data_IF_511352182890
#
_entry.id   IF_511352182890
#
_cell.length_a   1.000
_cell.length_b   1.000
_cell.length_c   1.000
_cell.angle_alpha   90.00
_cell.angle_beta   90.00
_cell.angle_gamma   90.00
#
_symmetry.space_group_name_H-M   'P 1'
#
loop_
_entity.id
_entity.type
_entity.pdbx_description
1 polymer ?
#
# COMPACT_ATOMS: atom_id res chain seq x y z
N UNK A 1 -8.71 10.64 -2.69
CA UNK A 1 -8.03 9.98 -3.82
C UNK A 1 -7.74 11.47 -4.04
N UNK A 2 -6.54 11.19 -5.27
CA UNK A 2 -5.98 12.57 -5.48
C UNK A 2 -6.69 13.66 -6.18
N UNK A 3 -7.04 14.86 -5.45
CA UNK A 3 -7.80 15.76 -5.84
C UNK A 3 -7.28 16.40 -7.63
N UNK A 4 -8.57 16.87 -8.61
CA UNK A 4 -8.33 16.76 -9.99
C UNK A 4 -7.55 18.22 -10.31
N UNK A 5 -6.23 17.62 -10.94
CA UNK A 5 -5.26 18.70 -11.65
C UNK A 5 -6.62 19.49 -12.54
N UNK A 6 -7.25 20.61 -11.98
CA UNK A 6 -7.93 21.51 -13.16
C UNK A 6 -7.25 22.57 -13.41
N UNK A 7 -7.69 23.63 -14.41
CA UNK A 7 -7.39 24.38 -14.64
C UNK A 7 -7.95 25.73 -13.73
N UNK A 8 -8.71 25.42 -12.93
CA UNK A 8 -8.82 25.95 -11.14
C UNK A 8 -7.94 25.92 -10.51
N UNK A 9 -7.19 26.74 -9.83
CA UNK A 9 -6.57 26.50 -8.75
C UNK A 9 -7.22 25.93 -7.38
N UNK A 10 -7.02 24.59 -7.03
CA UNK A 10 -7.36 23.72 -6.06
C UNK A 10 -6.29 23.76 -5.11
N UNK A 11 -6.33 24.85 -4.15
CA UNK A 11 -5.40 24.92 -2.85
C UNK A 11 -5.15 23.33 -2.05
N UNK A 12 -6.17 22.47 -2.08
CA UNK A 12 -5.72 21.47 -1.37
C UNK A 12 -4.96 20.08 -2.84
N UNK A 13 -4.88 20.89 -3.54
CA UNK A 13 -3.89 19.72 -4.68
C UNK A 13 -2.55 19.74 -4.06
N UNK A 14 -1.92 18.67 -3.64
CA UNK A 14 -0.76 18.36 -3.34
C UNK A 14 -0.24 17.81 -4.37
N UNK A 15 -0.69 17.38 -5.45
CA UNK A 15 0.00 15.99 -6.26
C UNK A 15 1.25 17.21 -7.18
N UNK A 16 2.42 16.52 -7.23
CA UNK A 16 3.51 17.28 -8.20
C UNK A 16 3.65 16.52 -9.76
N UNK A 17 2.93 15.56 -9.61
CA UNK A 17 2.59 14.79 -10.55
C UNK A 17 4.01 13.67 -11.32
N UNK A 18 4.75 13.37 -10.23
CA UNK A 18 6.17 13.20 -10.05
C UNK A 18 5.96 11.66 -10.75
N UNK A 19 5.04 10.93 -10.50
CA UNK A 19 4.42 9.45 -11.01
C UNK A 19 5.07 8.21 -10.25
N UNK A 20 5.68 8.74 -8.96
CA UNK A 20 6.31 7.76 -8.51
C UNK A 20 5.34 6.73 -8.13
N UNK A 21 4.12 6.97 -7.50
CA UNK A 21 3.18 6.16 -6.88
C UNK A 21 2.44 5.11 -7.88
N UNK A 22 2.09 5.89 -9.33
CA UNK A 22 2.14 5.23 -10.26
C UNK A 22 3.17 3.72 -10.21
N UNK A 23 4.05 3.69 -10.97
CA UNK A 23 5.86 3.09 -10.74
C UNK A 23 5.26 2.19 -9.43
N UNK A 24 5.42 2.53 -8.74
CA UNK A 24 5.15 1.58 -7.59
C UNK A 24 4.10 0.68 -7.50
N UNK A 25 2.78 1.32 -7.75
CA UNK A 25 1.91 0.20 -7.96
C UNK A 25 1.69 -0.77 -9.51
N UNK A 26 2.19 -0.24 -10.20
CA UNK A 26 2.86 -1.20 -11.10
C UNK A 26 3.92 -2.48 -10.76
N UNK A 27 5.36 -1.84 -10.08
CA UNK A 27 6.23 -2.77 -9.58
C UNK A 27 5.47 -3.95 -8.62
N UNK A 28 4.46 -3.72 -7.79
CA UNK A 28 3.93 -4.65 -7.19
C UNK A 28 3.09 -5.75 -7.91
N UNK A 29 2.50 -5.11 -9.16
CA UNK A 29 1.62 -6.45 -10.48
C UNK A 29 0.23 -6.11 -9.62
N UNK A 30 0.05 -4.61 -9.56
CA UNK A 30 -1.30 -4.50 -9.32
C UNK A 30 -1.93 -3.52 -10.18
N UNK A 31 -1.12 -2.66 -11.13
CA UNK A 31 -1.26 -1.69 -12.03
C UNK A 31 -2.55 -0.53 -11.41
N UNK A 32 -2.86 -0.28 -10.29
CA UNK A 32 -4.72 -0.14 -10.04
C UNK A 32 -4.80 1.55 -10.42
N UNK A 33 -3.88 2.10 -10.77
CA UNK A 33 -3.40 3.39 -10.90
C UNK A 33 -2.77 3.64 -11.87
N UNK A 34 -3.14 4.89 -12.66
CA UNK A 34 -2.23 5.24 -13.51
C UNK A 34 -2.17 7.33 -13.86
N UNK A 35 -2.04 7.63 -14.56
CA UNK A 35 -1.88 8.87 -15.16
C UNK A 35 -2.62 9.11 -16.18
N UNK A 36 -4.02 9.63 -16.10
CA UNK A 36 -5.02 9.93 -17.20
C UNK A 36 -4.78 11.30 -17.48
N UNK A 37 -5.94 11.78 -18.43
CA UNK A 37 -6.28 13.14 -19.21
C UNK A 37 -4.37 13.46 -19.65
N UNK A 38 -4.75 14.92 -20.17
CA UNK A 38 -3.15 15.71 -20.67
C UNK A 38 -3.10 17.42 -20.35
N UNK A 39 -1.96 17.54 -20.55
CA UNK A 39 -1.99 19.08 -20.43
C UNK A 39 -2.38 19.18 -19.19
N UNK A 40 -2.73 20.65 -18.18
CA UNK A 40 -3.88 20.67 -16.93
C UNK A 40 -4.63 20.19 -16.41
N UNK A 41 -4.96 19.27 -17.01
CA UNK A 41 -5.91 17.99 -16.41
C UNK A 41 -5.36 16.88 -15.86
N UNK A 42 -4.16 16.70 -16.56
CA UNK A 42 -3.31 15.47 -16.25
C UNK A 42 -3.21 14.86 -14.42
N UNK A 43 -3.70 13.65 -14.09
CA UNK A 43 -3.69 13.67 -12.99
C UNK A 43 -3.54 11.77 -12.58
N UNK A 44 -3.27 11.79 -11.14
CA UNK A 44 -3.77 10.15 -11.29
C UNK A 44 -4.72 9.69 -10.82
N UNK A 45 -5.27 8.46 -11.05
CA UNK A 45 -6.74 8.30 -10.94
C UNK A 45 -6.46 6.52 -10.77
N UNK A 46 -7.78 5.71 -10.33
CA UNK A 46 -7.70 4.76 -10.71
C UNK A 46 -9.14 4.90 -12.28
N UNK A 47 -8.88 3.60 -12.69
CA UNK A 47 -9.96 3.16 -13.76
C UNK A 47 -11.23 4.07 -13.22
N UNK A 48 -12.00 5.03 -14.35
CA UNK A 48 -13.52 5.63 -13.76
C UNK A 48 -13.52 6.30 -12.83
N UNK A 49 -12.36 6.38 -11.90
CA UNK A 49 -12.15 7.25 -10.64
C UNK A 49 -13.35 6.41 -9.34
N UNK A 50 -13.20 5.10 -9.88
CA UNK A 50 -14.20 3.89 -9.06
C UNK A 50 -12.88 3.06 -8.67
N UNK A 51 -13.32 2.00 -7.31
CA UNK A 51 -12.87 1.35 -6.76
C UNK A 51 -11.85 0.23 -8.01
N UNK A 52 -10.75 0.35 -8.17
CA UNK A 52 -10.07 -0.55 -8.79
C UNK A 52 -10.14 -2.00 -8.42
N UNK A 53 -10.65 -2.68 -8.93
CA UNK A 53 -11.09 -4.65 -8.35
C UNK A 53 -9.25 -5.23 -8.20
N UNK A 54 -8.42 -4.54 -9.37
CA UNK A 54 -7.10 -4.86 -8.77
C UNK A 54 -6.52 -4.49 -7.63
N UNK A 55 -6.82 -3.43 -7.45
CA UNK A 55 -5.93 -2.73 -5.85
C UNK A 55 -5.55 -3.72 -5.23
N UNK A 56 -4.48 -4.23 -4.65
CA UNK A 56 -4.79 -5.20 -3.17
C UNK A 56 -4.52 -4.59 -2.09
N UNK A 57 -4.81 -2.92 -1.93
CA UNK A 57 -4.73 -2.69 -0.48
C UNK A 57 -3.46 -2.08 0.02
N UNK A 58 -2.10 -2.45 -0.69
CA UNK A 58 -0.71 -2.17 -0.05
C UNK A 58 0.00 -0.79 0.41
N UNK A 59 -0.72 0.07 0.18
CA UNK A 59 -0.62 1.51 0.43
C UNK A 59 0.09 1.90 0.17
N UNK A 60 1.43 0.97 -0.84
CA UNK A 60 2.16 1.69 -1.27
C UNK A 60 2.70 3.00 -2.47
N UNK A 61 1.56 3.44 -2.91
CA UNK A 61 1.42 4.48 -3.72
C UNK A 61 1.32 5.50 -2.72
N UNK A 62 0.85 5.44 -1.76
CA UNK A 62 0.19 6.10 -0.32
C UNK A 62 2.06 6.68 -0.07
N UNK A 63 2.56 5.49 0.71
CA UNK A 63 3.80 5.57 1.30
C UNK A 63 4.68 6.17 0.87
N UNK A 64 4.96 6.28 -0.73
CA UNK A 64 6.00 6.55 -1.70
C UNK A 64 5.59 8.17 -1.71
N UNK A 65 4.57 8.95 -2.09
CA UNK A 65 3.98 10.02 -2.23
C UNK A 65 5.18 11.08 -1.35
N UNK A 66 6.30 11.85 -2.40
CA UNK A 66 6.35 12.44 -1.22
C UNK A 66 6.11 14.13 -1.10
N UNK A 67 4.87 14.22 -2.04
CA UNK A 67 3.71 15.14 -1.90
C UNK A 67 2.40 15.14 -0.50
N UNK A 68 2.67 13.72 -0.35
CA UNK A 68 1.40 13.25 0.79
C UNK A 68 0.48 12.93 0.05
N UNK A 69 -0.37 13.51 -1.11
CA UNK A 69 -1.35 13.61 -2.11
C UNK A 69 -2.08 12.70 -2.20
N UNK A 70 -2.08 11.38 -1.31
CA UNK A 70 -2.61 10.36 -1.85
C UNK A 70 -3.39 9.96 -0.26
N UNK A 71 -4.43 10.46 0.26
CA UNK A 71 -5.39 9.72 1.31
C UNK A 71 -5.56 8.32 1.46
N UNK A 72 -4.95 7.56 2.53
CA UNK A 72 -4.99 6.47 2.82
C UNK A 72 -5.16 6.94 4.78
N UNK A 73 -6.39 6.00 5.53
CA UNK A 73 -6.94 5.70 6.33
C UNK A 73 -6.84 3.97 6.49
N UNK A 74 -6.14 4.05 8.29
CA UNK A 74 -6.35 2.61 8.77
C UNK A 74 -7.10 2.98 10.39
N UNK A 75 -7.58 2.01 10.31
CA UNK A 75 -9.19 2.14 11.36
C UNK A 75 -9.48 0.77 12.03
N UNK A 76 -9.39 0.14 13.15
CA UNK A 76 -10.29 -1.24 13.69
C UNK A 76 -9.99 -1.93 12.28
N UNK A 77 -9.05 -2.34 11.90
CA UNK A 77 -8.36 -3.26 10.92
C UNK A 77 -8.89 -3.18 9.50
N UNK A 78 -9.01 -1.47 9.28
CA UNK A 78 -9.95 -1.71 7.97
C UNK A 78 -8.63 -0.27 7.69
N UNK A 79 -8.43 -1.00 5.77
CA UNK A 79 -7.71 0.31 5.38
C UNK A 79 -8.54 0.79 4.16
N UNK A 80 -8.73 1.61 3.95
CA UNK A 80 -9.26 2.61 3.31
C UNK A 80 -8.44 3.47 2.08
N UNK A 81 -8.29 3.18 0.85
CA UNK A 81 -7.73 3.52 -0.21
C UNK A 81 -8.25 3.55 -1.72
N UNK A 82 -8.50 4.86 -2.34
CA UNK A 82 -8.72 4.54 -3.83
C UNK A 82 -10.07 3.69 -3.48
N UNK A 83 -11.13 4.43 -2.39
CA UNK A 83 -12.18 4.50 -2.63
C UNK A 83 -12.52 2.78 -2.84
N UNK A 84 -11.83 2.23 -1.98
CA UNK A 84 -11.87 0.69 -1.55
C UNK A 84 -10.70 0.48 -0.08
N UNK A 85 -11.88 -0.39 0.51
CA UNK A 85 -11.74 -0.86 2.14
C UNK A 85 -11.57 -1.88 1.90
N UNK A 86 -10.05 -2.58 2.49
CA UNK A 86 -9.49 -3.71 2.85
C UNK A 86 -9.48 -4.65 4.23
N UNK A 87 -9.38 -5.83 4.50
CA UNK A 87 -9.33 -6.31 5.58
C UNK A 87 -8.07 -6.25 6.25
N UNK A 88 -7.44 -5.74 7.05
CA UNK A 88 -6.03 -6.03 7.39
C UNK A 88 -5.29 -7.31 8.08
N UNK A 89 -4.21 -7.74 8.27
CA UNK A 89 -3.61 -8.83 9.13
C UNK A 89 -3.61 -8.54 10.33
N UNK A 90 -4.35 -8.63 11.30
CA UNK A 90 -2.96 -8.53 12.51
C UNK A 90 -2.46 -10.39 12.82
N UNK A 91 -1.43 -9.21 13.58
CA UNK A 91 -0.66 -9.65 14.15
C UNK A 91 -0.48 -11.24 15.15
N UNK A 92 -0.31 -12.43 14.64
CA UNK A 92 -0.65 -13.52 15.88
C UNK A 92 -0.12 -13.33 17.72
N UNK A 93 1.08 -12.58 17.24
CA UNK A 93 1.74 -12.24 18.36
C UNK A 93 1.88 -10.89 19.08
N UNK A 94 1.97 -9.69 18.80
CA UNK A 94 1.06 -8.26 19.39
C UNK A 94 -0.34 -8.09 18.80
N UNK A 95 -1.19 -8.54 17.91
CA UNK A 95 -1.89 -7.93 17.42
C UNK A 95 -2.22 -6.58 17.18
N UNK A 96 -0.99 -6.10 16.51
CA UNK A 96 -1.03 -4.89 15.53
C UNK A 96 -1.56 -5.31 13.75
N UNK A 97 -2.10 -4.30 13.28
CA UNK A 97 -2.38 -4.83 11.95
C UNK A 97 -0.98 -4.08 10.84
N UNK A 98 -0.74 -4.95 9.90
CA UNK A 98 0.77 -4.50 9.44
C UNK A 98 0.35 -5.04 7.76
N UNK A 99 -0.46 -5.10 6.88
CA UNK A 99 -0.80 -5.94 5.58
C UNK A 99 -2.06 -6.21 5.82
N UNK A 100 -2.62 -5.94 4.28
CA UNK A 100 -4.05 -6.19 4.02
C UNK A 100 -3.79 -7.73 3.30
N UNK A 101 -5.13 -8.22 3.61
CA UNK A 101 -5.12 -10.12 3.84
C UNK A 101 -4.86 -10.12 1.89
N UNK A 102 -5.32 -9.30 1.04
CA UNK A 102 -5.53 -9.43 -0.22
C UNK A 102 -4.20 -9.60 -0.80
N UNK A 103 -2.91 -8.08 0.02
CA UNK A 103 -1.67 -8.35 -0.01
C UNK A 103 -0.96 -9.43 0.03
N UNK A 104 -1.12 -9.87 0.88
CA UNK A 104 -0.60 -11.26 1.54
C UNK A 104 -1.06 -12.62 0.24
N UNK A 105 -1.92 -12.60 0.17
CA UNK A 105 -2.25 -13.76 -0.71
C UNK A 105 -2.03 -13.03 -2.09
N UNK A 106 -1.52 -12.01 -2.71
CA UNK A 106 -1.17 -12.20 -4.15
C UNK A 106 0.38 -12.16 -4.02
N UNK A 107 1.16 -11.34 -2.50
CA UNK A 107 2.58 -12.29 -2.53
C UNK A 107 2.93 -13.62 -1.87
N UNK A 108 2.05 -14.16 -1.87
CA UNK A 108 2.10 -15.53 -1.35
C UNK A 108 1.57 -16.07 -2.75
N UNK A 109 0.71 -16.01 -3.66
CA UNK A 109 0.44 -16.32 -4.65
C UNK A 109 1.80 -16.31 -5.78
N UNK A 110 3.08 -14.97 -6.15
CA UNK A 110 3.59 -14.69 -6.93
C UNK A 110 4.75 -14.94 -6.13
N UNK A 111 5.34 -15.12 -5.16
CA UNK A 111 6.44 -15.06 -4.90
C UNK A 111 6.29 -15.37 -3.37
N UNK A 112 5.90 -16.55 -3.48
CA UNK A 112 6.17 -17.39 -1.87
C UNK A 112 6.93 -17.78 -1.43
N UNK A 113 8.18 -17.84 -1.80
CA UNK A 113 9.57 -18.03 -1.34
C UNK A 113 10.17 -17.06 0.12
N UNK A 114 9.44 -15.71 -0.49
CA UNK A 114 9.14 -14.72 0.29
C UNK A 114 8.54 -14.18 1.06
N UNK A 115 7.25 -14.62 1.42
CA UNK A 115 6.57 -14.68 2.23
C UNK A 115 6.71 -16.17 3.48
N UNK A 116 7.20 -15.27 4.28
CA UNK A 116 7.77 -16.34 5.51
C UNK A 116 7.30 -15.75 6.72
N UNK A 117 6.41 -15.99 7.53
CA UNK A 117 5.49 -16.18 8.31
C UNK A 117 4.60 -15.10 7.96
N UNK A 118 3.68 -15.06 7.32
CA UNK A 118 2.58 -14.23 6.75
C UNK A 118 1.64 -13.89 7.82
N UNK A 119 1.82 -14.31 9.10
CA UNK A 119 0.94 -14.19 10.38
C UNK A 119 1.78 -13.49 11.55
N UNK A 120 2.93 -12.86 11.42
CA UNK A 120 3.61 -11.85 12.16
C UNK A 120 3.65 -10.61 11.42
N UNK A 121 3.95 -9.88 11.45
CA UNK A 121 4.24 -8.23 11.46
C UNK A 121 5.80 -7.95 11.76
N UNK A 122 6.92 -7.08 10.78
CA UNK A 122 7.89 -7.27 10.59
C UNK A 122 8.94 -6.59 11.82
N UNK A 123 8.03 -6.62 13.45
CA UNK A 123 9.10 -6.18 14.17
C UNK A 123 8.72 -7.47 15.00
N UNK A 124 7.80 -7.92 15.21
CA UNK A 124 7.67 -9.81 16.10
C UNK A 124 8.62 -11.04 15.14
N UNK A 125 8.59 -10.82 13.64
CA UNK A 125 9.91 -11.35 13.12
C UNK A 125 11.17 -11.57 13.38
N UNK A 126 11.39 -10.24 13.32
CA UNK A 126 12.56 -9.54 14.20
C UNK A 126 12.88 -10.23 14.91
N UNK A 127 12.16 -10.02 16.28
CA UNK A 127 12.16 -10.47 17.28
C UNK A 127 13.07 -11.78 17.24
N UNK A 128 11.58 -12.72 16.87
CA UNK A 128 11.70 -14.12 16.60
C UNK A 128 13.24 -14.90 16.75
N UNK A 129 13.17 -14.03 15.45
CA UNK A 129 14.73 -14.00 14.40
C UNK A 129 16.01 -14.29 15.38
N UNK A 130 15.78 -12.79 15.91
CA UNK A 130 16.70 -12.33 17.24
C UNK A 130 16.83 -13.25 18.60
N UNK A 131 15.92 -14.11 18.93
CA UNK A 131 15.41 -14.92 19.97
C UNK A 131 15.99 -16.60 19.50
N UNK A 132 15.97 -16.64 18.44
CA UNK A 132 16.53 -18.05 17.75
C UNK A 132 17.81 -18.01 17.83
N UNK A 133 18.49 -16.78 17.24
CA UNK A 133 20.08 -16.57 17.38
C UNK A 133 21.04 -16.75 18.82
N UNK A 134 19.83 -16.25 19.51
CA UNK A 134 20.44 -15.88 21.06
C UNK A 134 20.41 -17.74 21.43
N UNK A 135 19.60 -18.15 21.64
CA UNK A 135 19.65 -20.21 21.62
C UNK A 135 21.04 -20.59 21.13
N UNK A 136 21.13 -20.08 20.06
CA UNK A 136 22.26 -20.73 19.25
C UNK A 136 23.54 -20.51 19.98
N UNK A 137 23.86 -19.21 20.44
CA UNK A 137 25.00 -18.72 20.38
C UNK A 137 25.04 -19.23 22.30
N UNK A 138 24.33 -19.85 22.26
CA UNK A 138 24.80 -19.82 24.21
C UNK A 138 24.61 -21.41 24.53
N UNK A 139 24.93 -22.21 23.09
CA UNK A 139 25.21 -23.99 23.02
C UNK A 139 26.89 -23.28 22.72
#
# INVERSE_FOLDING_TARGET
GCPQNSLQENPEERCILCNICVRACEELGSSAISLIMRGTQKRVATPYDEAAAVCIGCGTCARVCPAGAIEMTEKEGIRVIWNKAFAMQACSRCGSYYASREEIAHLTARKPEYVIQSDLCEDCRKRMMAEKIAVFVSE
#
